data_IF_731867923549
#
_entry.id   IF_731867923549
#
_cell.length_a   1.000
_cell.length_b   1.000
_cell.length_c   1.000
_cell.angle_alpha   90.00
_cell.angle_beta   90.00
_cell.angle_gamma   90.00
#
_symmetry.space_group_name_H-M   'P 1'
#
loop_
_entity.id
_entity.type
_entity.pdbx_description
1 polymer ?
#
# COMPACT_ATOMS: atom_id res chain seq x y z
N UNK A 1 -36.80 -30.85 12.77
CA UNK A 1 -35.41 -30.91 12.78
C UNK A 1 -34.82 -30.48 11.40
N UNK A 2 -36.17 -30.29 10.35
CA UNK A 2 -35.79 -29.55 9.22
C UNK A 2 -35.60 -27.97 9.00
N UNK A 3 -36.52 -27.14 9.85
CA UNK A 3 -36.25 -25.94 10.14
C UNK A 3 -35.00 -25.24 10.13
N UNK A 4 -33.83 -26.12 10.78
CA UNK A 4 -32.61 -25.51 11.66
C UNK A 4 -31.48 -25.11 10.61
N UNK A 5 -31.72 -26.66 9.36
CA UNK A 5 -30.87 -26.09 8.34
C UNK A 5 -31.09 -24.87 7.39
N UNK A 6 -32.35 -24.46 7.23
CA UNK A 6 -32.52 -23.38 6.52
C UNK A 6 -32.01 -22.33 7.03
N UNK A 7 -31.58 -21.78 8.83
CA UNK A 7 -31.43 -20.83 9.55
C UNK A 7 -30.04 -20.59 9.09
N UNK A 8 -29.42 -21.84 9.21
CA UNK A 8 -27.83 -22.16 8.86
C UNK A 8 -27.54 -21.60 7.69
N UNK A 9 -28.44 -21.79 6.33
CA UNK A 9 -27.78 -21.67 5.05
C UNK A 9 -28.08 -20.10 5.32
N UNK A 10 -28.66 -19.22 5.77
CA UNK A 10 -29.07 -17.73 5.38
C UNK A 10 -27.61 -16.73 6.27
N UNK A 11 -26.66 -17.74 7.45
CA UNK A 11 -25.93 -16.93 7.97
C UNK A 11 -24.80 -16.82 7.08
N UNK A 12 -24.50 -17.79 6.13
CA UNK A 12 -22.95 -17.54 4.95
C UNK A 12 -22.88 -16.62 4.12
N UNK A 13 -24.25 -15.75 3.87
CA UNK A 13 -24.24 -14.95 2.85
C UNK A 13 -23.92 -13.40 3.47
N UNK A 14 -23.70 -13.40 5.06
CA UNK A 14 -23.13 -12.21 5.51
C UNK A 14 -21.60 -12.08 5.39
N UNK A 15 -20.96 -12.17 5.46
CA UNK A 15 -19.58 -12.44 5.25
C UNK A 15 -19.00 -11.85 3.90
N UNK A 16 -19.72 -11.40 3.38
CA UNK A 16 -18.63 -10.11 2.51
C UNK A 16 -18.51 -9.11 3.11
N UNK A 17 -16.88 -9.21 4.03
CA UNK A 17 -16.51 -7.73 4.52
C UNK A 17 -15.87 -6.89 3.58
N UNK A 18 -17.12 -6.18 2.91
CA UNK A 18 -16.15 -5.09 2.14
C UNK A 18 -15.05 -4.67 3.20
N UNK A 19 -13.77 -5.28 3.02
CA UNK A 19 -12.55 -4.65 3.70
C UNK A 19 -11.87 -3.44 3.09
N UNK A 20 -12.64 -2.44 3.34
CA UNK A 20 -12.27 -1.11 2.97
C UNK A 20 -10.93 -0.92 3.18
N UNK A 21 -10.02 -0.53 2.44
CA UNK A 21 -8.35 -0.37 2.80
C UNK A 21 -8.19 0.86 3.33
N UNK A 22 -8.46 0.80 4.45
CA UNK A 22 -8.24 2.32 5.77
C UNK A 22 -7.82 1.53 6.62
N UNK A 23 -6.73 1.32 6.71
CA UNK A 23 -5.82 0.93 8.24
C UNK A 23 -4.92 2.26 8.50
N UNK A 24 -5.33 2.66 9.31
CA UNK A 24 -4.68 4.13 9.59
C UNK A 24 -4.37 4.97 8.76
N UNK A 25 -5.16 5.79 8.48
CA UNK A 25 -5.45 7.28 7.56
C UNK A 25 -4.64 7.23 6.16
N UNK A 26 -4.51 5.93 5.85
CA UNK A 26 -3.56 5.70 4.41
C UNK A 26 -4.79 5.18 3.33
N UNK A 27 -5.55 6.51 2.45
CA UNK A 27 -6.56 5.76 1.79
C UNK A 27 -5.94 5.40 0.38
N UNK A 28 -6.31 4.18 -0.14
CA UNK A 28 -6.62 3.11 -1.18
C UNK A 28 -7.22 3.79 -2.47
N UNK A 29 -7.10 4.19 -3.15
CA UNK A 29 -7.83 4.67 -4.23
C UNK A 29 -8.25 3.22 -5.07
N UNK A 30 -9.58 3.59 -5.54
CA UNK A 30 -10.75 1.83 -6.39
C UNK A 30 -9.65 2.12 -7.39
N UNK A 31 -9.20 2.68 -8.27
CA UNK A 31 -8.51 2.47 -9.33
C UNK A 31 -7.14 1.19 -9.09
N UNK A 32 -6.64 2.01 -8.05
CA UNK A 32 -5.36 1.01 -7.45
C UNK A 32 -6.01 -0.42 -6.94
N UNK A 33 -6.93 -0.09 -6.06
CA UNK A 33 -7.22 -1.27 -5.89
C UNK A 33 -7.63 -2.54 -6.87
N UNK A 34 -8.32 -1.72 -8.13
CA UNK A 34 -8.81 -2.65 -9.54
C UNK A 34 -7.27 -3.20 -10.29
N UNK A 35 -6.61 -1.98 -10.22
CA UNK A 35 -5.34 -2.59 -10.78
C UNK A 35 -4.43 -3.71 -10.34
N UNK A 36 -4.36 -3.58 -8.70
CA UNK A 36 -3.97 -4.88 -8.31
C UNK A 36 -4.05 -6.05 -8.04
N UNK A 37 -6.16 -6.03 -8.80
CA UNK A 37 -6.92 -7.20 -8.52
C UNK A 37 -6.61 -7.71 -9.85
N UNK A 38 -6.39 -6.84 -10.37
CA UNK A 38 -6.23 -7.33 -12.20
C UNK A 38 -4.71 -7.91 -12.22
N UNK A 39 -3.48 -7.69 -11.79
CA UNK A 39 -2.30 -8.69 -11.42
C UNK A 39 -2.50 -9.64 -9.77
N UNK A 40 -3.44 -10.00 -9.51
CA UNK A 40 -3.72 -10.64 -8.66
C UNK A 40 -3.15 -10.59 -7.53
N UNK A 41 -3.38 -9.38 -6.65
CA UNK A 41 -2.17 -8.55 -5.58
C UNK A 41 -3.32 -8.45 -5.03
N UNK A 42 -3.69 -8.86 -3.66
CA UNK A 42 -4.51 -8.60 -2.52
C UNK A 42 -3.62 -7.25 -1.85
N UNK A 43 -3.54 -5.86 -2.17
CA UNK A 43 -3.11 -4.81 -1.59
C UNK A 43 -3.24 -4.65 -0.42
N UNK A 44 -4.52 -4.59 0.18
CA UNK A 44 -5.03 -4.02 1.28
C UNK A 44 -3.97 -5.13 2.14
N UNK A 45 -4.25 -6.29 2.01
CA UNK A 45 -3.38 -7.39 2.95
C UNK A 45 -2.15 -6.93 2.75
N UNK A 46 -1.75 -6.81 1.89
CA UNK A 46 -0.08 -6.34 1.53
C UNK A 46 0.44 -5.27 2.30
N UNK A 47 -0.10 -4.29 2.24
CA UNK A 47 -0.45 -2.62 2.55
C UNK A 47 -0.55 -3.18 4.74
N UNK A 48 -2.03 -3.74 4.99
CA UNK A 48 -1.50 -4.14 6.20
C UNK A 48 -0.80 -4.69 7.07
N UNK A 49 0.15 -5.89 6.34
CA UNK A 49 1.32 -6.66 6.44
C UNK A 49 2.46 -5.41 6.86
N UNK A 50 2.46 -4.87 5.89
CA UNK A 50 3.46 -4.03 5.91
C UNK A 50 3.15 -2.78 6.68
N UNK A 51 2.18 -2.05 7.06
CA UNK A 51 1.75 -0.87 8.12
C UNK A 51 2.18 -2.08 9.59
N UNK A 52 1.63 -3.04 9.73
CA UNK A 52 2.54 -3.92 10.59
C UNK A 52 3.34 -3.81 11.46
N UNK A 53 4.79 -3.60 10.07
CA UNK A 53 6.36 -3.85 10.11
C UNK A 53 6.76 -4.63 9.79
N UNK A 54 6.05 -5.63 9.03
CA UNK A 54 6.85 -6.50 7.91
C UNK A 54 7.66 -6.41 7.14
N UNK A 55 8.73 -6.37 7.03
CA UNK A 55 9.67 -5.96 6.28
C UNK A 55 10.18 -6.61 5.18
N UNK A 56 9.30 -7.84 4.56
CA UNK A 56 9.50 -8.70 3.21
C UNK A 56 8.05 -7.70 2.35
N UNK A 57 6.71 -7.78 3.25
CA UNK A 57 6.04 -6.93 2.62
C UNK A 57 6.28 -5.55 2.51
N UNK A 58 6.71 -4.53 3.56
CA UNK A 58 7.16 -3.25 3.06
C UNK A 58 8.21 -3.08 1.90
N UNK A 59 8.94 -4.26 1.37
CA UNK A 59 9.66 -4.42 0.25
C UNK A 59 9.27 -4.90 -0.69
N UNK A 60 7.98 -5.41 -0.43
CA UNK A 60 7.22 -6.37 -1.76
C UNK A 60 5.94 -4.73 -2.04
N UNK A 61 5.81 -4.57 -1.33
CA UNK A 61 4.39 -3.59 -1.71
C UNK A 61 5.37 -2.21 -2.54
N UNK A 62 6.81 -1.93 -1.99
CA UNK A 62 7.67 -0.69 -2.25
C UNK A 62 8.03 -0.94 -4.12
N UNK A 63 8.32 -2.34 -4.52
CA UNK A 63 8.42 -2.63 -5.79
C UNK A 63 7.24 -3.17 -6.68
N UNK A 64 6.18 -2.98 -6.33
CA UNK A 64 4.65 -3.02 -7.11
C UNK A 64 4.76 -2.25 -8.54
N UNK A 65 4.98 -2.76 -9.56
CA UNK A 65 5.08 -2.07 -10.82
C UNK A 65 3.59 -1.35 -11.10
N UNK A 66 2.96 -0.02 -11.31
CA UNK A 66 1.57 0.46 -11.80
C UNK A 66 2.09 1.24 -12.87
N UNK A 67 1.82 2.04 -13.70
CA UNK A 67 1.84 2.66 -14.93
C UNK A 67 0.58 3.54 -14.44
N UNK A 68 0.59 4.87 -15.51
CA UNK A 68 0.05 5.97 -15.44
C UNK A 68 -0.36 6.29 -14.34
N UNK A 69 -1.73 6.66 -14.42
CA UNK A 69 -2.54 7.45 -12.86
C UNK A 69 -2.26 6.32 -11.99
N UNK A 70 -2.35 5.24 -12.06
CA UNK A 70 -2.32 4.25 -11.06
C UNK A 70 -1.00 4.14 -10.28
N UNK A 71 0.13 4.66 -10.95
CA UNK A 71 1.62 4.93 -10.57
C UNK A 71 1.56 5.96 -9.17
N UNK A 72 0.87 7.09 -9.76
CA UNK A 72 0.62 8.18 -8.53
C UNK A 72 0.16 7.94 -7.58
N UNK A 73 -0.65 6.92 -7.41
CA UNK A 73 -2.06 6.59 -6.25
C UNK A 73 -1.07 5.58 -5.50
N UNK A 74 -0.23 4.70 -6.25
CA UNK A 74 0.40 3.91 -5.80
C UNK A 74 1.76 4.81 -4.64
N UNK A 75 2.34 5.83 -5.36
CA UNK A 75 2.95 6.45 -4.62
C UNK A 75 2.79 7.54 -3.62
N UNK A 76 1.43 7.71 -3.75
CA UNK A 76 0.57 8.08 -2.63
C UNK A 76 1.15 7.57 -1.00
N UNK A 77 0.47 6.09 -1.48
CA UNK A 77 0.52 5.14 -0.83
C UNK A 77 2.23 4.71 -0.28
N UNK A 78 2.83 4.72 -0.87
CA UNK A 78 4.61 4.69 -0.56
C UNK A 78 4.86 5.75 0.54
N UNK A 79 4.29 6.98 0.28
CA UNK A 79 4.49 7.73 1.55
C UNK A 79 3.91 7.83 2.37
N UNK A 80 2.56 7.96 2.52
CA UNK A 80 1.97 7.49 4.00
C UNK A 80 2.41 6.20 4.94
N UNK A 81 2.73 5.43 3.56
CA UNK A 81 3.12 3.94 4.78
C UNK A 81 4.73 4.00 5.47
N UNK A 82 5.60 5.17 4.52
CA UNK A 82 6.59 5.28 5.30
C UNK A 82 6.34 6.25 6.24
N UNK A 83 5.53 7.81 6.56
CA UNK A 83 5.53 8.75 7.35
C UNK A 83 4.62 7.45 8.76
N UNK A 84 4.04 6.92 8.50
CA UNK A 84 3.25 5.69 9.39
C UNK A 84 4.26 4.65 10.21
N UNK A 85 5.78 4.34 9.61
CA UNK A 85 5.72 3.19 9.98
C UNK A 85 7.67 3.71 10.30
N UNK A 86 7.79 5.07 10.06
CA UNK A 86 8.92 5.78 9.98
C UNK A 86 10.11 5.52 8.62
N UNK A 87 11.06 5.96 8.64
CA UNK A 87 11.45 6.52 7.55
C UNK A 87 12.91 5.32 7.89
N UNK A 88 13.49 5.13 9.23
CA UNK A 88 14.37 4.22 9.45
C UNK A 88 14.01 3.12 9.33
N UNK A 89 13.05 2.75 9.84
CA UNK A 89 12.45 1.09 9.23
C UNK A 89 12.10 0.97 8.03
N UNK A 90 11.53 2.02 7.32
CA UNK A 90 11.25 1.67 5.76
C UNK A 90 12.68 1.61 5.11
N UNK A 91 13.84 2.39 5.15
CA UNK A 91 15.16 2.14 4.51
C UNK A 91 15.97 0.83 4.85
N UNK A 92 15.73 0.21 6.18
CA UNK A 92 16.25 -1.16 6.22
C UNK A 92 15.55 -2.19 5.51
N UNK A 93 14.12 -1.80 5.53
CA UNK A 93 13.17 -3.05 4.89
C UNK A 93 13.41 -2.96 3.49
N UNK A 94 14.44 -1.84 2.88
CA UNK A 94 14.20 -1.81 1.39
C UNK A 94 15.78 -1.60 1.72
N UNK A 95 16.90 -2.27 2.20
CA UNK A 95 18.22 -2.13 1.91
C UNK A 95 18.96 -3.10 1.34
N UNK A 96 18.56 -4.27 1.17
CA UNK A 96 18.85 -5.18 -0.01
C UNK A 96 18.33 -5.12 -1.70
N UNK A 97 18.21 -4.28 -2.42
CA UNK A 97 17.74 -3.77 -3.53
C UNK A 97 18.62 -3.33 -4.80
N UNK A 98 18.43 -3.86 -5.89
CA UNK A 98 19.03 -3.16 -6.96
C UNK A 98 18.84 -1.66 -7.39
N UNK A 99 19.88 -1.68 -7.87
CA UNK A 99 19.62 -0.12 -8.37
C UNK A 99 18.35 0.24 -9.29
N UNK A 100 17.75 -0.95 -9.58
CA UNK A 100 16.66 -0.23 -11.22
C UNK A 100 15.47 -0.33 -9.85
N UNK A 101 15.69 -1.43 -8.80
CA UNK A 101 14.49 -1.26 -7.87
C UNK A 101 14.61 0.05 -6.60
N UNK A 102 15.93 0.28 -6.74
CA UNK A 102 15.56 1.43 -5.91
C UNK A 102 15.41 3.02 -7.15
N UNK A 103 15.88 2.68 -8.30
CA UNK A 103 15.30 4.06 -9.70
C UNK A 103 13.58 3.65 -8.76
N UNK A 104 12.82 2.30 -9.04
CA UNK A 104 11.72 2.58 -9.35
C UNK A 104 10.66 2.96 -8.35
N UNK A 105 11.44 2.70 -6.47
CA UNK A 105 11.09 3.16 -5.36
C UNK A 105 10.82 4.99 -5.44
N UNK A 106 12.12 5.56 -5.31
CA UNK A 106 12.65 6.90 -6.37
C UNK A 106 11.27 7.62 -7.47
N UNK A 107 10.62 6.86 -8.27
CA UNK A 107 10.11 7.31 -8.93
C UNK A 107 8.66 7.71 -8.10
N UNK A 108 8.08 6.86 -7.70
CA UNK A 108 6.96 6.71 -6.61
C UNK A 108 7.10 7.56 -5.90
N UNK A 109 8.01 7.52 -5.12
CA UNK A 109 8.41 8.55 -3.74
C UNK A 109 8.33 10.31 -4.52
N UNK A 110 8.60 10.53 -5.62
CA UNK A 110 8.62 11.52 -6.36
C UNK A 110 7.45 11.83 -6.52
N UNK A 111 6.36 10.94 -7.75
CA UNK A 111 4.85 11.43 -7.81
C UNK A 111 4.42 11.33 -6.13
N UNK A 112 4.55 10.44 -5.48
CA UNK A 112 3.85 10.98 -3.82
C UNK A 112 4.14 11.37 -3.50
N UNK A 113 5.04 12.68 -3.41
CA UNK A 113 5.21 13.58 -2.84
C UNK A 113 4.87 15.32 -3.29
N UNK A 114 4.79 14.86 -4.06
CA UNK A 114 3.83 15.78 -5.38
C UNK A 114 2.52 15.93 -5.37
N UNK A 115 1.94 14.38 -5.66
CA UNK A 115 0.50 14.90 -5.78
C UNK A 115 -0.29 14.14 -4.57
N UNK A 116 0.38 13.48 -3.61
CA UNK A 116 -0.25 12.48 -2.69
C UNK A 116 -1.14 13.51 -1.54
N UNK A 117 -2.06 13.11 -0.76
CA UNK A 117 -2.71 13.78 0.22
C UNK A 117 -1.45 14.44 1.49
N UNK A 118 -0.08 14.81 1.41
CA UNK A 118 0.65 14.61 2.50
C UNK A 118 1.14 16.55 2.73
N UNK A 119 0.10 17.02 3.58
CA UNK A 119 0.18 18.04 4.03
C UNK A 119 1.22 18.79 4.97
N UNK A 120 1.90 17.58 5.46
CA UNK A 120 3.21 17.47 6.57
C UNK A 120 4.32 17.08 5.92
N UNK A 121 4.64 17.14 4.47
CA UNK A 121 5.95 16.45 4.07
C UNK A 121 6.16 18.09 3.52
N UNK A 122 7.33 18.81 3.81
CA UNK A 122 8.00 19.81 3.26
C UNK A 122 9.25 19.39 2.27
N UNK A 123 8.90 19.51 1.04
CA UNK A 123 9.39 18.89 -0.03
C UNK A 123 10.62 18.33 0.35
N UNK A 124 11.82 19.21 0.90
CA UNK A 124 12.79 19.86 1.09
C UNK A 124 14.02 18.50 1.75
N UNK A 125 13.08 17.91 2.78
CA UNK A 125 13.77 17.10 3.41
C UNK A 125 13.67 15.52 2.73
N UNK A 126 13.13 14.65 2.38
CA UNK A 126 13.33 13.14 1.92
C UNK A 126 14.24 13.66 0.91
N UNK A 127 14.04 14.27 -0.25
CA UNK A 127 15.14 14.15 -1.43
C UNK A 127 16.69 14.19 -1.13
N UNK A 128 16.56 14.65 0.41
CA UNK A 128 18.50 14.48 0.70
C UNK A 128 19.10 12.88 1.02
N UNK A 129 18.00 12.31 1.44
CA UNK A 129 18.43 10.96 1.61
C UNK A 129 18.08 10.18 0.29
N UNK A 130 17.85 9.94 -0.38
CA UNK A 130 18.01 9.33 -1.84
C UNK A 130 18.76 10.11 -3.06
N UNK A 131 19.51 10.78 -2.70
CA UNK A 131 20.57 11.27 -3.75
C UNK A 131 21.97 10.44 -3.07
#
# INVERSE_FOLDING_TARGET
MENIYRLILLFIFLSSCNSTCAHKNIEVSELLSIAAEKKSIDYCKLLNSALSGNEDSIKEISLLEFDDAVGYDHGSVIVDLILEIGEEKYLRSIFMISKEEKYLINSYLDVGLIYGNNPKVDKKDLKKYLS
#
